data_IF_401392530126
#
_entry.id   IF_401392530126
#
_cell.length_a   1.000
_cell.length_b   1.000
_cell.length_c   1.000
_cell.angle_alpha   90.00
_cell.angle_beta   90.00
_cell.angle_gamma   90.00
#
_symmetry.space_group_name_H-M   'P 1'
#
loop_
_entity.id
_entity.type
_entity.pdbx_description
1 polymer ?
#
# COMPACT_ATOMS: atom_id res chain seq x y z
N UNK A 1 -2.63 -11.54 14.95
CA UNK A 1 -3.69 -10.60 15.15
C UNK A 1 -3.86 -9.50 14.42
N UNK A 2 -5.31 -9.22 13.72
CA UNK A 2 -5.45 -8.33 12.72
C UNK A 2 -5.33 -6.93 13.92
N UNK A 3 -4.77 -5.98 13.80
CA UNK A 3 -4.89 -5.11 14.87
C UNK A 3 -6.51 -4.16 14.21
N UNK A 4 -6.96 -3.66 15.68
CA UNK A 4 -8.18 -3.21 15.21
C UNK A 4 -8.15 -1.69 14.56
N UNK A 5 -7.03 -0.88 14.34
CA UNK A 5 -6.59 -0.06 13.56
C UNK A 5 -6.57 -0.41 11.96
N UNK A 6 -6.17 -1.91 11.85
CA UNK A 6 -6.17 -1.81 10.03
C UNK A 6 -7.73 -2.18 9.93
N UNK A 7 -8.60 -2.47 10.57
CA UNK A 7 -9.94 -2.49 10.09
C UNK A 7 -10.73 -0.95 9.90
N UNK A 8 -10.28 -0.47 10.75
CA UNK A 8 -10.86 1.25 10.66
C UNK A 8 -10.22 1.85 9.59
N UNK A 9 -9.18 1.78 9.18
CA UNK A 9 -8.60 2.50 7.69
C UNK A 9 -8.93 1.77 6.38
N UNK A 10 -9.30 0.49 6.28
CA UNK A 10 -9.69 -0.07 5.59
C UNK A 10 -11.28 0.11 4.99
N UNK A 11 -12.34 0.47 6.40
CA UNK A 11 -13.50 0.88 6.19
C UNK A 11 -13.78 2.32 5.79
N UNK A 12 -12.39 3.10 6.15
CA UNK A 12 -12.82 4.54 5.35
C UNK A 12 -12.26 4.68 3.91
N UNK A 13 -11.39 3.53 3.39
CA UNK A 13 -11.06 3.51 1.71
C UNK A 13 -12.35 2.56 0.89
N UNK A 14 -13.61 2.12 1.22
CA UNK A 14 -14.73 1.60 1.29
C UNK A 14 -15.67 2.68 0.69
N UNK A 15 -15.33 4.44 1.41
CA UNK A 15 -16.04 5.26 1.05
C UNK A 15 -15.36 5.33 -0.71
N UNK A 16 -16.34 5.73 -1.37
CA UNK A 16 -16.34 6.68 -2.69
C UNK A 16 -15.11 7.21 -3.09
N UNK A 17 -15.32 8.11 -2.08
CA UNK A 17 -14.33 9.78 -2.39
C UNK A 17 -12.96 9.43 -1.90
N UNK A 18 -12.90 8.58 -1.02
CA UNK A 18 -11.54 8.27 -0.38
C UNK A 18 -10.76 7.42 -1.09
N UNK A 19 -11.45 5.85 -1.87
CA UNK A 19 -11.44 4.93 -2.99
C UNK A 19 -11.16 5.44 -4.05
N UNK A 20 -12.01 7.09 -4.89
CA UNK A 20 -11.35 7.40 -5.95
C UNK A 20 -9.84 8.31 -5.93
N UNK A 21 -9.48 8.15 -4.87
CA UNK A 21 -7.77 9.21 -4.64
C UNK A 21 -6.94 7.86 -4.67
N UNK A 22 -7.50 6.61 -4.58
CA UNK A 22 -6.51 5.41 -4.66
C UNK A 22 -6.51 4.99 -6.05
N UNK A 23 -7.59 4.99 -6.71
CA UNK A 23 -7.67 3.81 -7.88
C UNK A 23 -8.12 4.34 -9.54
N UNK A 24 -8.09 6.15 -8.84
CA UNK A 24 -8.28 7.25 -10.18
C UNK A 24 -9.94 6.45 -11.11
N UNK A 25 -10.06 7.00 -12.10
CA UNK A 25 -11.11 6.56 -12.81
C UNK A 25 -11.10 4.51 -13.68
N UNK A 26 -10.11 4.16 -12.96
CA UNK A 26 -10.41 2.54 -13.48
C UNK A 26 -12.03 2.36 -12.68
N UNK A 27 -12.35 1.41 -13.75
CA UNK A 27 -13.95 0.77 -13.32
C UNK A 27 -13.63 -0.19 -12.32
N UNK A 28 -13.36 -0.05 -11.55
CA UNK A 28 -12.64 -1.02 -10.07
C UNK A 28 -13.31 -0.89 -8.71
N UNK A 29 -13.97 -2.08 -8.27
CA UNK A 29 -14.97 -1.84 -7.23
C UNK A 29 -13.77 -1.60 -5.87
N UNK A 30 -14.06 -1.09 -4.53
CA UNK A 30 -13.30 -1.28 -3.65
C UNK A 30 -12.89 -2.40 -2.97
N UNK A 31 -13.43 -3.38 -3.06
CA UNK A 31 -12.95 -4.98 -2.60
C UNK A 31 -12.22 -5.50 -3.56
N UNK A 32 -11.96 -5.37 -5.09
CA UNK A 32 -11.33 -5.94 -5.94
C UNK A 32 -9.92 -5.20 -5.83
N UNK A 33 -9.86 -4.15 -5.32
CA UNK A 33 -8.50 -2.99 -5.45
C UNK A 33 -7.96 -3.56 -4.18
N UNK A 34 -8.79 -3.83 -2.80
CA UNK A 34 -8.09 -5.12 -1.51
C UNK A 34 -7.73 -6.35 -1.72
N UNK A 35 -8.58 -7.04 -3.01
CA UNK A 35 -7.97 -8.47 -3.45
C UNK A 35 -6.89 -8.42 -4.07
N UNK A 36 -6.49 -7.18 -4.90
CA UNK A 36 -5.26 -7.47 -5.42
C UNK A 36 -4.33 -6.69 -4.33
N UNK A 37 -4.45 -6.21 -3.59
CA UNK A 37 -3.27 -5.58 -2.57
C UNK A 37 -3.09 -6.86 -1.41
N UNK A 38 -4.04 -7.75 -1.18
CA UNK A 38 -3.97 -8.74 -0.64
C UNK A 38 -3.71 -10.19 -1.31
N UNK A 39 -2.98 -9.96 -2.67
CA UNK A 39 -2.59 -10.72 -3.89
C UNK A 39 -3.73 -11.85 -3.99
N UNK A 40 -4.77 -11.81 -3.66
CA UNK A 40 -5.78 -12.89 -3.64
C UNK A 40 -6.01 -12.79 -5.05
N UNK A 41 -6.30 -11.30 -6.28
CA UNK A 41 -6.51 -11.19 -7.25
C UNK A 41 -5.30 -10.58 -8.29
N UNK A 42 -5.49 -10.97 -9.47
CA UNK A 42 -4.59 -9.75 -10.44
C UNK A 42 -5.58 -9.98 -11.79
N UNK A 43 -5.03 -8.45 -12.17
CA UNK A 43 -6.14 -8.16 -13.56
C UNK A 43 -5.62 -7.33 -14.40
N UNK A 44 -4.91 -8.08 -15.22
CA UNK A 44 -3.95 -7.94 -16.40
C UNK A 44 -2.98 -6.84 -15.19
N UNK A 45 -2.56 -5.77 -15.78
CA UNK A 45 -0.90 -5.40 -15.34
C UNK A 45 -1.00 -4.93 -13.78
N UNK A 46 -2.60 -4.76 -13.08
CA UNK A 46 -2.72 -4.93 -11.58
C UNK A 46 -2.86 -5.82 -11.24
N UNK A 47 -1.62 -5.79 -10.30
CA UNK A 47 -0.87 -6.70 -9.32
C UNK A 47 -0.84 -5.95 -8.12
N UNK A 48 -0.31 -7.09 -6.91
CA UNK A 48 0.08 -6.46 -5.57
C UNK A 48 0.87 -5.21 -5.47
N UNK A 49 2.18 -4.95 -6.30
CA UNK A 49 3.11 -4.41 -6.18
C UNK A 49 2.31 -2.74 -7.26
N UNK A 50 1.37 -2.76 -7.96
CA UNK A 50 0.83 -1.87 -8.37
C UNK A 50 -0.05 -1.20 -7.39
N UNK A 51 -0.79 -2.09 -6.37
CA UNK A 51 -1.89 -1.94 -5.40
C UNK A 51 -0.76 -1.09 -4.56
N UNK A 52 0.17 -1.19 -3.90
CA UNK A 52 1.01 -1.44 -2.82
C UNK A 52 1.60 0.31 -3.29
N UNK A 53 2.12 0.35 -4.47
CA UNK A 53 1.94 1.41 -5.16
C UNK A 53 1.13 2.89 -5.26
N UNK A 54 0.04 2.47 -5.83
CA UNK A 54 -0.71 3.52 -5.56
C UNK A 54 -1.43 3.93 -3.98
N UNK A 55 -1.25 2.87 -2.92
CA UNK A 55 -1.39 3.12 -1.33
C UNK A 55 -0.35 4.10 -1.09
N UNK A 56 0.78 3.84 -1.39
CA UNK A 56 1.86 4.58 -0.60
C UNK A 56 1.68 5.87 -1.24
N UNK A 57 1.38 5.87 -3.15
CA UNK A 57 1.65 7.64 -3.42
C UNK A 57 0.16 8.23 -2.94
N UNK A 58 -1.01 7.83 -2.76
CA UNK A 58 -2.19 8.49 -2.82
C UNK A 58 -2.78 8.72 -1.33
N UNK A 59 -2.26 8.11 -0.23
CA UNK A 59 -2.42 8.54 1.28
C UNK A 59 -1.48 8.72 2.12
N UNK A 60 -2.10 9.24 3.00
CA UNK A 60 -0.49 9.66 4.26
C UNK A 60 -0.23 8.62 4.83
N UNK A 61 1.08 8.51 5.93
CA UNK A 61 1.75 7.03 6.16
C UNK A 61 1.34 6.86 7.16
N UNK A 62 0.36 7.07 8.16
CA UNK A 62 -0.53 6.04 8.73
C UNK A 62 -1.22 5.23 8.07
N UNK A 63 -1.96 5.81 7.65
CA UNK A 63 -3.24 4.92 6.02
C UNK A 63 -2.48 4.00 5.58
N UNK A 64 -1.37 4.55 4.72
CA UNK A 64 -0.11 3.18 4.26
C UNK A 64 -0.16 2.32 4.65
N UNK A 65 0.22 2.63 6.42
CA UNK A 65 1.22 1.24 7.20
C UNK A 65 -0.40 0.70 7.63
N UNK A 66 -1.29 1.22 8.32
CA UNK A 66 -2.53 0.28 8.11
C UNK A 66 -3.04 -0.10 6.99
N UNK A 67 -2.78 -0.19 5.64
CA UNK A 67 -3.13 -0.88 4.39
C UNK A 67 -2.65 -1.78 4.06
N UNK A 68 -1.11 -1.41 4.36
CA UNK A 68 0.36 -2.46 3.58
C UNK A 68 1.23 -2.83 4.69
N UNK A 69 1.00 -4.08 5.03
CA UNK A 69 1.88 -4.74 6.82
C UNK A 69 3.60 -4.34 6.35
N UNK A 70 4.11 -3.90 7.02
CA UNK A 70 5.61 -3.46 6.80
C UNK A 70 6.37 -4.93 5.96
N UNK A 71 5.97 -6.08 6.74
CA UNK A 71 6.63 -7.68 6.00
C UNK A 71 6.18 -7.40 4.77
N UNK A 72 5.01 -7.33 3.69
CA UNK A 72 4.64 -6.89 3.00
C UNK A 72 5.05 -5.82 1.95
N UNK A 73 5.53 -5.04 2.76
CA UNK A 73 6.58 -3.70 1.96
C UNK A 73 7.32 -4.07 1.70
N UNK A 74 8.44 -4.85 2.96
CA UNK A 74 9.36 -4.72 2.90
C UNK A 74 9.76 -5.68 1.78
N UNK A 75 9.08 -7.00 1.77
CA UNK A 75 9.10 -7.81 0.32
C UNK A 75 9.38 -8.15 -1.09
N UNK A 76 8.03 -6.34 -1.20
CA UNK A 76 7.63 -6.21 -2.49
C UNK A 76 8.47 -4.94 -2.86
N UNK A 77 9.50 -4.21 -2.00
CA UNK A 77 9.75 -2.33 -1.81
C UNK A 77 10.78 -2.69 -3.13
N UNK A 78 11.78 -3.76 -3.58
CA UNK A 78 12.01 -3.47 -4.78
C UNK A 78 11.34 -3.24 -6.21
N UNK A 79 10.47 -3.96 -6.56
CA UNK A 79 9.63 -4.28 -7.42
C UNK A 79 8.75 -2.46 -7.01
N UNK A 80 7.87 -2.33 -5.85
CA UNK A 80 7.05 -1.17 -5.58
C UNK A 80 7.74 0.33 -5.97
N UNK A 81 9.06 0.37 -5.72
CA UNK A 81 10.10 1.81 -5.49
C UNK A 81 10.22 2.24 -6.76
N UNK A 82 10.32 1.33 -8.15
CA UNK A 82 10.04 1.39 -9.85
C UNK A 82 8.81 2.05 -9.51
N UNK A 83 7.67 2.04 -8.86
CA UNK A 83 6.42 2.67 -9.51
C UNK A 83 6.42 3.42 -8.53
N UNK A 84 6.60 4.37 -7.53
CA UNK A 84 6.59 5.69 -7.00
C UNK A 84 6.64 6.87 -8.10
N UNK A 85 6.10 7.57 -8.59
CA UNK A 85 6.31 9.15 -8.97
C UNK A 85 6.78 9.71 -8.38
N UNK A 86 6.46 9.86 -7.01
CA UNK A 86 7.55 11.08 -5.98
C UNK A 86 8.48 10.96 -5.67
N UNK A 87 9.74 10.70 -6.40
CA UNK A 87 11.05 9.96 -5.31
C UNK A 87 11.30 10.60 -4.07
N UNK A 88 11.06 11.71 -3.49
CA UNK A 88 11.36 12.26 -1.89
C UNK A 88 10.43 11.11 -1.09
N UNK A 89 9.37 10.70 -1.33
CA UNK A 89 8.05 9.70 -1.19
C UNK A 89 8.56 8.60 -0.99
N UNK A 90 9.94 7.89 -2.01
CA UNK A 90 10.50 6.94 -1.94
C UNK A 90 11.11 6.58 -1.20
N UNK A 91 12.01 7.84 -1.17
CA UNK A 91 13.47 8.17 -0.26
C UNK A 91 13.02 7.70 1.07
N UNK A 92 11.92 8.74 1.58
CA UNK A 92 10.63 8.32 2.37
C UNK A 92 10.54 6.74 3.17
N UNK A 93 10.31 6.17 1.76
CA UNK A 93 9.87 4.86 2.74
C UNK A 93 10.96 3.88 2.53
N UNK A 94 12.16 3.95 1.47
CA UNK A 94 13.51 3.64 1.81
C UNK A 94 13.73 3.23 2.51
N UNK A 95 14.29 4.87 3.21
CA UNK A 95 14.92 4.80 4.42
C UNK A 95 14.34 4.09 5.88
N UNK A 96 12.80 4.23 5.89
CA UNK A 96 12.35 3.48 6.73
C UNK A 96 12.36 2.20 7.13
N UNK A 97 12.40 1.59 5.30
CA UNK A 97 12.84 -0.25 5.71
C UNK A 97 14.13 -0.44 6.25
N UNK A 98 15.27 0.24 5.59
CA UNK A 98 16.44 0.25 6.27
C UNK A 98 16.48 0.34 7.67
N UNK A 99 15.95 1.44 8.07
CA UNK A 99 15.81 1.59 9.56
C UNK A 99 15.41 0.73 10.27
N UNK A 100 14.19 -0.32 10.10
CA UNK A 100 13.90 -1.07 10.92
C UNK A 100 14.55 -2.54 10.52
N UNK A 101 15.28 -3.09 9.18
CA UNK A 101 15.92 -3.72 9.15
C UNK A 101 16.97 -3.94 10.52
N UNK A 102 17.56 -2.77 10.47
CA UNK A 102 18.64 -2.59 11.53
C UNK A 102 18.18 -2.58 13.20
N UNK A 103 16.92 -2.61 13.38
CA UNK A 103 16.12 -2.71 14.90
C UNK A 103 15.90 -4.44 14.89
N UNK A 104 15.60 -4.88 14.13
CA UNK A 104 15.15 -6.61 14.22
C UNK A 104 16.47 -7.10 14.73
N UNK A 105 17.87 -6.44 14.33
CA UNK A 105 19.07 -7.34 14.25
C UNK A 105 19.83 -7.46 15.82
N UNK A 106 18.86 -6.57 16.86
CA UNK A 106 19.37 -6.57 18.03
C UNK A 106 18.89 -7.44 19.10
#
# INVERSE_FOLDING_TARGET
MQSLSDTKVKQKYLDPTMFGNLVWDYKMLPQEFFDILENKRVLGNFNQDWAIGRVLEHTNYYDAMGLVSLPTLHARWSSVESRIFNKELAHGYNYLLQRQALSATR
#
